data_IF_262947189980
#
_entry.id   IF_262947189980
#
_cell.length_a   1.000
_cell.length_b   1.000
_cell.length_c   1.000
_cell.angle_alpha   90.00
_cell.angle_beta   90.00
_cell.angle_gamma   90.00
#
_symmetry.space_group_name_H-M   'P 1'
#
loop_
_entity.id
_entity.type
_entity.pdbx_description
1 polymer ?
#
# COMPACT_ATOMS: atom_id res chain seq x y z
N UNK A 1 10.22 -4.31 29.39
CA UNK A 1 11.62 -4.36 28.64
C UNK A 1 10.93 -4.41 27.39
N UNK A 2 10.85 -3.93 26.47
CA UNK A 2 10.07 -3.75 24.79
C UNK A 2 11.06 -4.09 23.91
N UNK A 3 11.00 -5.25 23.21
CA UNK A 3 11.71 -6.21 22.19
C UNK A 3 11.52 -5.46 20.98
N UNK A 4 12.49 -4.45 20.58
CA UNK A 4 12.12 -3.73 19.19
C UNK A 4 12.87 -4.62 18.16
N UNK A 5 12.28 -4.96 17.31
CA UNK A 5 12.57 -6.02 16.29
C UNK A 5 12.87 -5.44 15.62
N UNK A 6 14.10 -5.34 14.83
CA UNK A 6 14.06 -4.27 13.09
C UNK A 6 13.52 -5.03 12.23
N UNK A 7 12.90 -4.74 11.23
CA UNK A 7 11.81 -5.12 10.56
C UNK A 7 12.32 -5.41 9.14
N UNK A 8 13.05 -3.76 8.63
CA UNK A 8 13.68 -3.64 7.26
C UNK A 8 14.18 -1.78 7.40
N UNK A 9 15.21 -1.35 6.44
CA UNK A 9 15.43 -0.10 6.79
C UNK A 9 14.84 0.99 5.35
N UNK A 10 14.08 2.15 5.49
CA UNK A 10 13.84 3.17 4.69
C UNK A 10 15.03 4.23 4.83
N UNK A 11 15.57 4.50 3.77
CA UNK A 11 16.44 5.13 3.43
C UNK A 11 17.72 4.89 4.72
N UNK A 12 17.92 6.26 5.58
CA UNK A 12 18.48 5.78 6.50
C UNK A 12 17.78 5.78 7.96
N UNK A 13 16.38 5.21 7.91
CA UNK A 13 15.49 5.40 9.00
C UNK A 13 15.48 3.46 8.81
N UNK A 14 15.39 3.38 10.54
CA UNK A 14 15.26 1.79 10.91
C UNK A 14 13.91 1.62 10.96
N UNK A 15 13.27 1.09 10.35
CA UNK A 15 12.07 0.48 10.89
C UNK A 15 11.65 -0.56 11.81
N UNK A 16 11.14 -0.52 13.14
CA UNK A 16 11.05 -1.31 14.04
C UNK A 16 9.88 -1.76 14.69
N UNK A 17 9.33 -2.95 14.43
CA UNK A 17 7.83 -3.56 15.30
C UNK A 17 8.21 -3.52 17.08
N UNK A 18 7.04 -2.99 17.89
CA UNK A 18 6.89 -3.49 19.30
C UNK A 18 5.79 -3.85 20.07
N UNK A 19 5.57 -4.40 21.02
CA UNK A 19 4.17 -4.09 21.50
C UNK A 19 3.85 -2.96 22.65
N UNK A 20 3.33 -2.54 22.04
CA UNK A 20 2.81 -1.17 22.35
C UNK A 20 1.12 -1.59 22.39
N UNK A 21 0.17 -1.20 23.42
CA UNK A 21 -1.39 -1.11 23.36
C UNK A 21 -2.31 -0.24 22.85
N UNK A 22 -1.49 0.94 22.27
CA UNK A 22 -1.76 2.03 21.63
C UNK A 22 -1.38 2.24 19.90
N UNK A 23 -0.86 1.50 19.23
CA UNK A 23 -1.04 1.07 17.98
C UNK A 23 -1.16 -0.07 17.90
N UNK A 24 -1.96 -0.74 17.32
CA UNK A 24 -1.98 -1.70 17.33
C UNK A 24 -2.43 -2.46 15.66
N UNK A 25 -2.17 -2.94 15.00
CA UNK A 25 -1.77 -3.59 13.98
C UNK A 25 -2.03 -5.04 13.73
N UNK A 26 -3.28 -5.69 12.84
CA UNK A 26 -3.87 -7.05 12.91
C UNK A 26 -3.37 -7.70 11.47
N UNK A 27 -2.33 -6.69 11.05
CA UNK A 27 -2.24 -6.98 9.24
C UNK A 27 -0.53 -6.73 9.20
N UNK A 28 -0.32 -7.77 10.04
CA UNK A 28 1.81 -7.40 10.22
C UNK A 28 2.52 -8.00 8.90
N UNK A 29 1.50 -8.67 8.18
CA UNK A 29 1.96 -9.25 7.07
C UNK A 29 2.58 -8.37 5.82
N UNK A 30 1.89 -7.14 5.63
CA UNK A 30 1.64 -6.14 5.04
C UNK A 30 3.31 -5.68 5.27
N UNK A 31 4.16 -5.72 6.13
CA UNK A 31 5.23 -5.65 6.33
C UNK A 31 6.65 -5.86 5.46
N UNK A 32 5.83 -7.55 5.50
CA UNK A 32 7.06 -8.74 4.66
C UNK A 32 7.09 -7.96 3.14
N UNK A 33 5.24 -7.48 2.76
CA UNK A 33 5.10 -6.70 1.72
C UNK A 33 6.04 -5.55 1.10
N UNK A 34 5.94 -4.83 1.84
CA UNK A 34 7.02 -3.48 2.24
C UNK A 34 8.25 -3.99 1.52
N UNK A 35 8.71 -4.66 2.67
CA UNK A 35 10.07 -5.23 2.24
C UNK A 35 10.40 -5.75 0.80
N UNK A 36 9.17 -6.66 0.31
CA UNK A 36 9.65 -6.96 -1.41
C UNK A 36 9.32 -6.22 -2.21
N UNK A 37 8.19 -4.84 -1.85
CA UNK A 37 8.59 -3.79 -3.21
C UNK A 37 10.23 -2.70 -3.28
N UNK A 38 10.49 -2.82 -1.90
CA UNK A 38 11.77 -2.13 -1.46
C UNK A 38 12.81 -2.81 -2.47
N UNK A 39 13.06 -4.16 -2.31
CA UNK A 39 13.98 -4.98 -2.93
C UNK A 39 13.61 -4.86 -3.83
N UNK A 40 12.88 -5.57 -5.01
CA UNK A 40 12.14 -5.44 -6.46
C UNK A 40 11.37 -4.85 -6.94
N UNK A 41 10.77 -3.87 -6.31
CA UNK A 41 10.07 -2.29 -6.81
C UNK A 41 9.45 -2.51 -8.19
N UNK A 42 8.80 -3.88 -8.04
CA UNK A 42 7.16 -4.15 -8.98
C UNK A 42 6.20 -3.33 -8.98
N UNK A 43 5.47 -2.51 -8.11
CA UNK A 43 4.79 -1.68 -7.71
C UNK A 43 5.45 -0.85 -8.42
N UNK A 44 6.21 -0.27 -7.95
CA UNK A 44 7.70 0.85 -8.94
C UNK A 44 7.41 0.97 -10.57
N UNK A 45 7.50 -0.06 -10.87
CA UNK A 45 7.62 -0.50 -12.67
C UNK A 45 6.49 -0.54 -12.78
N UNK A 46 5.29 -1.03 -12.59
CA UNK A 46 4.06 -0.95 -13.17
C UNK A 46 3.03 0.10 -13.21
N UNK A 47 4.34 0.87 -11.75
CA UNK A 47 2.96 2.32 -11.66
C UNK A 47 3.66 3.58 -12.83
N UNK A 48 4.78 2.98 -13.58
CA UNK A 48 5.50 3.94 -14.34
C UNK A 48 4.51 3.35 -15.99
N UNK A 49 4.26 2.60 -15.98
CA UNK A 49 3.33 1.97 -17.55
C UNK A 49 2.00 2.63 -17.11
N UNK A 50 1.77 2.87 -16.17
CA UNK A 50 -0.05 3.55 -16.47
C UNK A 50 -0.12 5.00 -16.59
N UNK A 51 -0.27 5.53 -17.46
CA UNK A 51 -0.52 6.84 -17.44
C UNK A 51 -1.38 7.52 -17.05
N UNK A 52 -1.36 8.51 -15.93
CA UNK A 52 -2.18 9.21 -15.28
C UNK A 52 -2.56 10.07 -16.20
N UNK A 53 -4.39 10.22 -15.96
CA UNK A 53 -4.91 11.42 -17.30
C UNK A 53 -5.67 12.21 -16.35
N UNK A 54 -5.35 12.04 -15.14
CA UNK A 54 -6.35 13.01 -14.12
C UNK A 54 -5.46 14.50 -14.37
N UNK A 55 -6.29 15.55 -13.86
CA UNK A 55 -5.48 17.06 -13.98
C UNK A 55 -4.41 16.74 -12.44
N UNK A 56 -3.49 17.14 -12.92
CA UNK A 56 -2.13 17.01 -11.99
C UNK A 56 -2.50 17.99 -10.71
N UNK A 57 -3.18 18.75 -10.79
CA UNK A 57 -3.15 19.64 -9.73
C UNK A 57 -4.32 19.44 -8.53
N UNK A 58 -4.82 18.24 -8.87
CA UNK A 58 -6.11 17.53 -7.90
C UNK A 58 -5.16 15.95 -7.57
N UNK A 59 -4.46 15.60 -8.05
CA UNK A 59 -3.82 14.62 -8.02
C UNK A 59 -3.56 14.79 -5.75
N UNK A 60 -4.44 13.56 -5.26
CA UNK A 60 -3.68 13.88 -3.90
C UNK A 60 -2.93 12.77 -3.24
N UNK A 61 -3.31 11.56 -4.81
CA UNK A 61 -2.91 10.04 -4.13
C UNK A 61 -2.42 9.37 -5.72
N UNK A 62 -0.76 9.38 -6.05
CA UNK A 62 -0.33 8.95 -7.15
C UNK A 62 -0.76 7.56 -7.59
N UNK A 63 -0.36 7.63 -9.14
CA UNK A 63 -0.98 6.21 -9.04
C UNK A 63 0.19 5.07 -8.64
N UNK A 64 1.20 5.07 -8.25
CA UNK A 64 2.30 4.30 -7.57
C UNK A 64 1.22 4.06 -6.21
N UNK A 65 1.19 5.41 -5.55
CA UNK A 65 -0.23 4.97 -4.16
C UNK A 65 -1.11 4.15 -4.27
N UNK A 66 -1.80 4.77 -5.47
CA UNK A 66 -3.05 3.76 -5.67
C UNK A 66 -3.27 2.31 -6.08
N UNK A 67 -1.98 1.89 -6.70
CA UNK A 67 -1.69 0.70 -6.69
C UNK A 67 -0.98 -0.17 -5.88
N UNK A 68 -0.10 0.19 -5.52
CA UNK A 68 0.91 0.21 -3.72
C UNK A 68 -0.75 -0.68 -2.83
N UNK A 69 -1.62 0.49 -2.43
CA UNK A 69 -2.68 0.14 -1.85
C UNK A 69 -3.24 -1.14 -1.97
N UNK A 70 -3.66 -1.27 -3.26
CA UNK A 70 -4.70 -1.63 -3.92
C UNK A 70 -3.83 -3.07 -4.07
N UNK A 71 -2.83 -3.91 -4.72
CA UNK A 71 -2.48 -4.53 -4.26
C UNK A 71 -2.09 -5.29 -3.02
N UNK A 72 -1.58 -4.38 -2.03
CA UNK A 72 -1.32 -4.68 -0.75
C UNK A 72 -2.72 -5.11 -0.11
N UNK A 73 -3.51 -4.48 -0.27
CA UNK A 73 -4.98 -5.04 0.27
C UNK A 73 -5.25 -6.73 -0.23
N UNK A 74 -5.49 -6.74 -1.80
CA UNK A 74 -5.78 -7.77 -2.10
C UNK A 74 -4.87 -8.72 -1.65
N UNK A 75 -3.44 -8.75 -1.74
CA UNK A 75 -2.57 -9.66 -0.75
C UNK A 75 -2.70 -10.09 0.48
N UNK A 76 -3.60 -9.40 1.50
CA UNK A 76 -3.87 -9.53 2.50
C UNK A 76 -5.29 -10.49 2.59
N UNK A 77 -6.16 -10.26 1.52
CA UNK A 77 -7.43 -10.93 1.32
C UNK A 77 -8.55 -9.95 1.43
N UNK A 78 -8.36 -8.64 1.17
CA UNK A 78 -8.97 -7.64 0.92
C UNK A 78 -9.43 -7.67 -0.54
N UNK A 79 -10.58 -8.32 -0.96
CA UNK A 79 -11.24 -8.39 -1.95
C UNK A 79 -11.80 -7.07 -2.25
N UNK A 80 -12.57 -6.59 -1.57
CA UNK A 80 -13.56 -5.88 -1.56
C UNK A 80 -12.65 -3.80 -1.42
N UNK A 81 -13.21 -3.24 -1.74
CA UNK A 81 -12.75 -1.65 -1.21
C UNK A 81 -13.09 -1.09 -0.23
N UNK A 82 -14.11 -1.83 0.24
CA UNK A 82 -14.84 -1.36 1.28
C UNK A 82 -13.89 -1.25 3.12
N UNK A 83 -12.82 -2.34 3.15
CA UNK A 83 -12.07 -2.37 4.21
C UNK A 83 -11.25 -1.01 4.22
N UNK A 84 -11.34 -0.24 3.47
CA UNK A 84 -10.27 1.11 3.46
C UNK A 84 -11.14 1.62 4.92
N UNK A 85 -12.45 1.46 5.03
CA UNK A 85 -12.89 2.89 6.32
C UNK A 85 -12.46 1.43 7.54
N UNK A 86 -12.14 0.72 8.01
CA UNK A 86 -11.02 0.07 9.06
C UNK A 86 -9.92 0.46 8.98
N UNK A 87 -9.32 0.17 7.92
CA UNK A 87 -7.66 0.33 7.48
C UNK A 87 -6.89 1.20 7.03
N UNK A 88 -7.75 2.43 7.56
CA UNK A 88 -7.69 4.01 7.17
C UNK A 88 -7.31 4.43 8.39
N UNK A 89 -7.48 3.72 9.94
CA UNK A 89 -7.30 3.98 10.75
C UNK A 89 -5.66 3.11 11.42
N UNK A 90 -5.26 1.99 10.47
CA UNK A 90 -4.30 1.25 11.09
C UNK A 90 -3.11 1.82 10.38
N UNK A 91 -2.09 1.41 11.65
CA UNK A 91 -1.01 2.29 11.44
C UNK A 91 0.28 1.78 10.64
N UNK A 92 -0.08 0.95 10.58
CA UNK A 92 1.14 -0.19 9.38
C UNK A 92 0.84 0.05 8.40
N UNK A 93 -0.60 0.48 7.90
CA UNK A 93 -0.63 1.05 6.42
C UNK A 93 -0.88 2.18 6.06
N UNK A 94 -0.59 3.14 7.43
CA UNK A 94 -0.30 4.53 7.13
C UNK A 94 0.81 4.33 6.77
N UNK A 95 1.88 4.12 8.13
CA UNK A 95 3.52 4.28 7.80
C UNK A 95 3.76 3.83 6.27
N UNK A 96 3.59 3.06 5.46
CA UNK A 96 3.69 2.27 4.86
C UNK A 96 2.76 2.91 2.89
N UNK A 97 1.78 3.26 3.36
CA UNK A 97 1.48 4.03 2.16
C UNK A 97 1.97 5.54 2.62
N UNK A 98 2.93 5.65 3.53
CA UNK A 98 3.23 7.30 3.54
C UNK A 98 2.28 8.10 3.57
N UNK A 99 1.33 7.86 4.85
CA UNK A 99 0.27 8.89 5.10
C UNK A 99 -1.37 8.07 4.97
N UNK A 100 -2.21 9.18 4.68
CA UNK A 100 -3.77 8.69 4.41
C UNK A 100 -3.96 7.60 2.88
N UNK A 101 -5.14 6.68 3.98
CA UNK A 101 -5.12 5.72 2.60
C UNK A 101 -6.13 6.81 1.17
N UNK A 102 -6.12 6.20 0.15
CA UNK A 102 -6.95 6.67 -1.10
C UNK A 102 -8.12 6.04 -0.21
N UNK A 103 -9.72 6.75 -0.71
CA UNK A 103 -10.81 6.60 0.00
C UNK A 103 -11.27 5.17 -1.51
N UNK A 104 -12.60 4.61 -0.74
CA UNK A 104 -13.11 3.16 -1.79
C UNK A 104 -13.33 3.50 -3.39
N UNK A 105 -14.24 5.19 -2.86
CA UNK A 105 -14.44 5.74 -4.35
C UNK A 105 -13.02 6.44 -5.32
N UNK A 106 -12.38 6.60 -4.97
CA UNK A 106 -10.65 6.78 -5.54
C UNK A 106 -10.30 5.39 -6.07
N UNK A 107 -10.39 4.37 -5.43
CA UNK A 107 -9.63 3.07 -5.65
C UNK A 107 -10.62 2.13 -6.85
N UNK A 108 -12.22 2.76 -6.52
CA UNK A 108 -12.72 2.50 -7.80
C UNK A 108 -12.59 2.74 -8.96
N UNK A 109 -12.33 3.99 -9.07
CA UNK A 109 -12.29 4.80 -10.02
C UNK A 109 -11.04 4.48 -10.79
N UNK A 110 -10.14 4.13 -9.92
CA UNK A 110 -8.28 4.22 -10.49
C UNK A 110 -8.39 2.39 -10.94
N UNK A 111 -9.25 1.54 -10.56
CA UNK A 111 -9.44 0.02 -11.38
C UNK A 111 -10.25 0.51 -12.55
N UNK A 112 -10.90 0.65 -12.93
CA UNK A 112 -11.77 1.08 -14.16
C UNK A 112 -11.02 1.96 -14.83
N UNK A 113 -9.72 2.35 -14.46
CA UNK A 113 -9.11 3.25 -15.37
C UNK A 113 -8.06 2.54 -16.11
N UNK A 114 -8.15 0.95 -15.38
CA UNK A 114 -6.86 0.39 -15.85
C UNK A 114 -7.16 -0.40 -16.41
N UNK A 115 -6.42 -1.03 -16.89
CA UNK A 115 -6.74 -2.63 -17.96
C UNK A 115 -6.37 -3.35 -16.31
N UNK A 116 -7.81 -4.66 -16.64
CA UNK A 116 -8.28 -5.71 -15.61
C UNK A 116 -6.87 -6.87 -16.00
N UNK A 117 -6.43 -6.85 -17.05
CA UNK A 117 -5.67 -7.81 -17.13
C UNK A 117 -4.00 -7.30 -17.00
N UNK A 118 -3.99 -5.66 -17.17
CA UNK A 118 -2.35 -5.55 -16.76
C UNK A 118 -2.36 -5.62 -14.72
N UNK A 119 -3.76 -5.12 -14.43
CA UNK A 119 -4.14 -5.54 -13.07
C UNK A 119 -3.53 -6.91 -12.49
N UNK A 120 -3.97 -7.98 -12.91
CA UNK A 120 -3.49 -9.52 -12.81
C UNK A 120 -2.22 -9.77 -12.83
N UNK A 121 -1.93 -9.07 -14.03
CA UNK A 121 -0.11 -9.35 -14.41
C UNK A 121 0.60 -8.99 -13.03
N UNK A 122 -0.15 -7.85 -12.02
CA UNK A 122 1.15 -6.91 -10.98
C UNK A 122 0.61 -8.08 -9.81
N UNK A 123 -0.13 -9.05 -9.44
CA UNK A 123 -0.77 -10.15 -8.80
C UNK A 123 -0.10 -11.49 -9.01
N UNK A 124 0.03 -11.85 -10.22
CA UNK A 124 0.40 -13.19 -10.52
C UNK A 124 2.23 -12.88 -10.91
N UNK A 125 2.66 -11.56 -11.45
CA UNK A 125 4.33 -11.94 -11.77
C UNK A 125 5.23 -11.61 -10.72
#
# INVERSE_FOLDING_TARGET
MSIKNTVFYRDNSCISVDFSPEEISSDGAIVLLEKLERRHKIIDYFSNQITDKRHPLLIVHSVKKLLKQRVFMLMQGYEDCNDVFHLQHDPLYKDILEGDLASQPTLSRFENSINKLFFLCVIVG
#
